data_IF_238437564724
#
_entry.id   IF_238437564724
#
_cell.length_a   1.000
_cell.length_b   1.000
_cell.length_c   1.000
_cell.angle_alpha   90.00
_cell.angle_beta   90.00
_cell.angle_gamma   90.00
#
_symmetry.space_group_name_H-M   'P 1'
#
loop_
_entity.id
_entity.type
_entity.pdbx_description
1 polymer ?
#
# COMPACT_ATOMS: atom_id res chain seq x y z
N UNK A 1 7.56 12.50 3.50
CA UNK A 1 6.85 12.32 3.25
C UNK A 1 6.61 10.78 2.88
N UNK A 2 7.59 9.92 2.56
CA UNK A 2 7.10 7.98 2.48
C UNK A 2 6.77 8.07 3.90
N UNK A 3 7.33 7.96 5.04
CA UNK A 3 6.45 7.82 6.85
C UNK A 3 5.38 8.22 6.71
N UNK A 4 5.24 9.70 6.32
CA UNK A 4 4.08 9.96 6.49
C UNK A 4 2.79 9.77 6.07
N UNK A 5 2.84 9.20 4.28
CA UNK A 5 2.13 8.28 4.12
C UNK A 5 1.90 7.26 4.12
N UNK A 6 2.76 6.03 4.26
CA UNK A 6 2.46 4.84 4.98
C UNK A 6 2.08 5.02 6.73
N UNK A 7 2.76 5.74 7.69
CA UNK A 7 2.57 5.53 8.99
C UNK A 7 0.92 6.16 9.28
N UNK A 8 0.46 7.45 8.71
CA UNK A 8 -0.53 8.43 8.85
C UNK A 8 -1.43 8.38 7.56
N UNK A 9 -1.18 7.99 6.75
CA UNK A 9 -2.46 7.72 5.31
C UNK A 9 -2.53 9.51 4.68
N UNK A 10 -1.23 9.72 5.00
CA UNK A 10 -1.07 11.14 4.44
C UNK A 10 -1.38 11.51 3.00
N UNK A 11 -2.74 11.65 2.50
CA UNK A 11 -2.93 12.21 0.99
C UNK A 11 -2.07 13.34 0.40
N UNK A 12 -1.92 14.21 0.98
CA UNK A 12 -1.32 15.54 0.09
C UNK A 12 0.63 15.04 0.07
N UNK A 13 1.33 14.09 1.57
CA UNK A 13 2.37 13.30 1.00
C UNK A 13 2.37 12.29 0.31
N UNK A 14 1.23 11.80 0.14
CA UNK A 14 1.43 10.97 -1.24
C UNK A 14 1.45 11.55 -2.80
N UNK A 15 0.36 12.19 -2.81
CA UNK A 15 0.33 13.26 -4.17
C UNK A 15 1.72 13.65 -4.73
N UNK A 16 2.57 14.45 -3.39
CA UNK A 16 3.89 14.70 -3.43
C UNK A 16 4.52 13.47 -4.17
N UNK A 17 4.90 12.20 -3.58
CA UNK A 17 5.39 11.36 -4.00
C UNK A 17 5.31 10.63 -4.95
N UNK A 18 4.01 10.97 -6.08
CA UNK A 18 4.01 10.48 -7.49
C UNK A 18 4.28 11.24 -7.89
N UNK A 19 4.05 12.36 -7.71
CA UNK A 19 4.89 13.64 -8.36
C UNK A 19 6.09 13.82 -8.90
N UNK A 20 7.26 12.75 -7.49
CA UNK A 20 8.22 13.05 -7.71
C UNK A 20 9.10 11.34 -7.92
N UNK A 21 8.24 10.74 -8.47
CA UNK A 21 8.39 9.63 -8.92
C UNK A 21 8.16 10.04 -10.53
N UNK A 22 7.57 10.72 -10.91
CA UNK A 22 7.00 11.35 -12.24
C UNK A 22 5.87 11.01 -12.78
N UNK A 23 4.90 10.69 -11.84
CA UNK A 23 3.38 10.63 -12.01
C UNK A 23 2.31 9.12 -12.15
N UNK A 24 1.54 9.01 -12.21
CA UNK A 24 0.81 8.01 -11.87
C UNK A 24 1.51 6.70 -13.17
N UNK A 25 1.98 7.02 -14.17
CA UNK A 25 2.89 6.13 -15.20
C UNK A 25 3.84 5.39 -14.47
N UNK A 26 4.53 6.33 -13.64
CA UNK A 26 5.92 5.94 -12.99
C UNK A 26 5.02 4.67 -11.70
N UNK A 27 4.63 4.56 -11.27
CA UNK A 27 3.76 3.37 -9.80
C UNK A 27 3.29 2.82 -10.57
N UNK A 28 2.58 2.96 -11.80
CA UNK A 28 1.93 1.59 -12.49
C UNK A 28 3.31 1.12 -12.93
N UNK A 29 4.24 1.39 -13.79
CA UNK A 29 5.71 1.10 -14.45
C UNK A 29 6.46 0.16 -13.44
N UNK A 30 6.56 1.03 -11.90
CA UNK A 30 6.91 -0.29 -11.29
C UNK A 30 6.33 -1.26 -10.84
N UNK A 31 4.81 -1.25 -10.56
CA UNK A 31 3.67 -2.29 -10.28
C UNK A 31 4.52 -3.35 -11.39
N UNK A 32 4.45 -2.76 -12.68
CA UNK A 32 5.13 -4.00 -14.03
C UNK A 32 6.28 -4.54 -13.59
N UNK A 33 7.26 -3.69 -13.22
CA UNK A 33 8.95 -4.16 -13.29
C UNK A 33 9.06 -5.18 -11.92
N UNK A 34 8.24 -5.21 -11.39
CA UNK A 34 7.87 -6.46 -10.08
C UNK A 34 7.11 -7.37 -10.61
N UNK A 35 6.43 -7.65 -11.86
CA UNK A 35 5.77 -8.37 -12.27
C UNK A 35 4.20 -8.61 -11.71
N UNK A 36 3.73 -7.65 -11.32
CA UNK A 36 2.06 -7.49 -11.21
C UNK A 36 1.76 -6.56 -12.46
N UNK A 37 0.57 -7.22 -13.33
CA UNK A 37 0.41 -7.36 -14.02
C UNK A 37 -1.31 -6.95 -13.84
N UNK A 38 -1.58 -6.07 -12.51
CA UNK A 38 -3.14 -6.47 -12.24
C UNK A 38 -2.88 -5.51 -11.46
N UNK A 39 -2.27 -4.74 -10.77
CA UNK A 39 -2.63 -3.66 -9.92
C UNK A 39 -2.24 -2.43 -10.93
N UNK A 40 -3.42 -0.91 -10.62
CA UNK A 40 -3.39 0.03 -11.67
C UNK A 40 -3.91 1.18 -10.75
N UNK A 41 -3.40 2.35 -10.53
CA UNK A 41 -3.69 3.63 -9.89
C UNK A 41 -3.57 4.21 -11.49
N UNK A 42 -4.80 4.83 -11.38
CA UNK A 42 -5.46 5.82 -12.73
C UNK A 42 -5.69 7.35 -12.00
N UNK A 43 -6.13 7.57 -10.65
CA UNK A 43 -6.01 8.96 -10.03
C UNK A 43 -5.02 9.37 -9.24
N UNK A 44 -5.07 10.50 -8.75
CA UNK A 44 -4.49 10.87 -7.23
C UNK A 44 -5.67 11.33 -6.23
N UNK A 45 -4.92 11.50 -5.04
CA UNK A 45 -5.82 11.34 -3.84
C UNK A 45 -6.28 12.83 -3.96
N UNK A 46 -7.65 13.07 -3.56
CA UNK A 46 -8.47 11.86 -2.66
C UNK A 46 -9.37 11.23 -3.77
N UNK A 47 -9.11 11.31 -5.19
CA UNK A 47 -10.62 10.72 -6.18
C UNK A 47 -10.04 9.39 -6.07
N UNK A 48 -9.14 8.64 -6.38
CA UNK A 48 -8.84 7.57 -6.07
C UNK A 48 -9.59 6.40 -5.41
N UNK A 49 -10.28 7.03 -4.24
CA UNK A 49 -11.17 6.32 -3.44
C UNK A 49 -12.38 6.32 -3.57
N UNK A 50 -13.16 7.00 -4.73
CA UNK A 50 -14.82 6.53 -4.75
C UNK A 50 -14.99 5.08 -5.09
N UNK A 51 -14.20 4.11 -5.07
CA UNK A 51 -14.70 2.82 -5.17
C UNK A 51 -16.20 2.28 -5.32
N UNK A 52 -16.37 3.02 -6.77
CA UNK A 52 -17.12 2.41 -7.44
C UNK A 52 -17.79 0.92 -7.63
N UNK A 53 -18.63 0.07 -7.63
CA UNK A 53 -19.08 -1.16 -7.69
C UNK A 53 -18.77 -1.45 -9.40
N UNK A 54 -18.16 -2.50 -9.68
CA UNK A 54 -17.53 -2.89 -10.79
C UNK A 54 -16.59 -1.98 -11.44
N UNK A 55 -16.18 -0.62 -10.82
CA UNK A 55 -15.38 0.18 -11.85
C UNK A 55 -13.96 -0.35 -11.31
N UNK A 56 -12.83 -0.49 -12.69
CA UNK A 56 -11.63 -0.89 -12.78
C UNK A 56 -10.88 -0.02 -12.62
N UNK A 57 -10.80 1.12 -12.12
CA UNK A 57 -9.86 2.33 -11.82
C UNK A 57 -9.77 2.05 -10.80
N UNK A 58 -8.24 2.25 -9.89
CA UNK A 58 -7.39 2.20 -9.30
C UNK A 58 -7.75 0.85 -8.29
N UNK A 59 -8.02 -0.18 -8.91
CA UNK A 59 -7.79 -1.95 -8.51
C UNK A 59 -6.79 -2.45 -8.12
N UNK A 60 -6.53 -3.72 -7.55
CA UNK A 60 -5.96 -4.73 -7.75
C UNK A 60 -6.50 -6.00 -7.38
N UNK A 61 -6.03 -6.81 -7.61
CA UNK A 61 -6.67 -8.60 -6.37
C UNK A 61 -5.92 -8.44 -5.58
N UNK A 62 -6.62 -9.31 -4.32
CA UNK A 62 -5.87 -10.01 -3.10
C UNK A 62 -4.73 -10.49 -3.33
N UNK A 63 -4.90 -11.36 -4.56
CA UNK A 63 -3.78 -12.29 -4.76
C UNK A 63 -2.41 -11.87 -5.22
N UNK A 64 -3.01 -10.78 -6.45
CA UNK A 64 -2.11 -9.52 -6.67
C UNK A 64 -1.08 -8.75 -5.72
N UNK A 65 -1.89 -8.54 -4.71
CA UNK A 65 -1.38 -7.57 -3.46
C UNK A 65 -0.36 -8.32 -2.54
N UNK A 66 -1.10 -9.58 -2.15
CA UNK A 66 0.08 -10.00 -1.19
C UNK A 66 1.37 -10.86 -2.35
N UNK A 67 1.36 -10.74 -3.45
CA UNK A 67 2.63 -11.15 -3.99
C UNK A 67 3.17 -10.61 -4.20
N UNK A 68 2.81 -9.20 -4.36
CA UNK A 68 3.60 -8.11 -4.62
C UNK A 68 4.08 -7.14 -2.75
N UNK A 69 3.47 -7.35 -2.22
CA UNK A 69 3.92 -6.67 -0.54
C UNK A 69 4.97 -8.24 0.02
N UNK A 70 5.02 -9.60 -0.44
CA UNK A 70 5.67 -10.38 -0.10
C UNK A 70 7.06 -10.47 -0.91
N UNK A 71 7.24 -9.95 -1.92
CA UNK A 71 8.24 -9.29 -2.93
C UNK A 71 9.32 -8.27 -2.00
N UNK A 72 8.55 -7.17 -1.63
CA UNK A 72 9.13 -5.92 -1.57
C UNK A 72 9.43 -5.77 -0.12
N UNK A 73 8.73 -6.76 0.85
CA UNK A 73 8.96 -6.83 1.89
C UNK A 73 9.94 -8.36 2.65
N UNK A 74 9.85 -9.50 2.13
CA UNK A 74 10.25 -10.34 2.70
C UNK A 74 11.50 -11.08 0.99
N UNK A 75 10.65 -10.63 0.28
CA UNK A 75 11.63 -10.87 -0.87
C UNK A 75 13.03 -10.21 -1.37
N UNK A 76 13.38 -10.25 -2.54
CA UNK A 76 14.69 -9.14 -2.70
C UNK A 76 14.32 -8.71 -4.05
N UNK A 77 13.45 -7.84 -3.90
CA UNK A 77 13.14 -6.94 -5.32
C UNK A 77 13.40 -5.72 -4.55
N UNK A 78 13.75 -5.34 -3.51
CA UNK A 78 14.60 -4.23 -2.90
C UNK A 78 15.99 -4.48 -2.36
N UNK A 79 16.69 -3.44 -2.34
CA UNK A 79 18.13 -3.80 -1.59
C UNK A 79 17.18 -3.85 -0.22
N UNK A 80 18.80 -4.53 0.63
CA UNK A 80 18.35 -4.96 2.02
C UNK A 80 17.89 -3.85 3.04
N UNK A 81 18.50 -2.38 2.69
CA UNK A 81 18.38 -1.46 3.64
C UNK A 81 16.86 -0.78 3.16
N UNK A 82 16.93 -0.68 2.03
CA UNK A 82 15.52 -0.02 1.48
C UNK A 82 14.08 -1.20 2.02
N UNK A 83 14.35 -2.56 1.94
CA UNK A 83 13.50 -3.52 2.47
C UNK A 83 13.54 -3.21 4.17
N UNK A 84 14.61 -3.02 4.89
CA UNK A 84 14.29 -2.85 6.09
C UNK A 84 13.67 -1.74 6.67
N UNK A 85 13.83 -0.73 5.79
CA UNK A 85 13.35 0.72 5.72
C UNK A 85 11.57 0.65 5.81
N UNK A 86 11.81 0.25 4.47
CA UNK A 86 9.64 -0.06 4.27
C UNK A 86 9.18 -1.39 5.31
N UNK A 87 9.72 -2.05 5.65
CA UNK A 87 9.81 -2.89 7.40
C UNK A 87 9.09 -1.86 8.52
N UNK A 88 10.04 -1.11 8.69
CA UNK A 88 9.89 0.12 9.86
C UNK A 88 8.71 0.64 9.24
N UNK A 89 8.47 1.04 7.93
CA UNK A 89 7.12 2.29 8.12
C UNK A 89 5.96 1.31 8.51
N UNK A 90 5.75 0.19 7.66
CA UNK A 90 4.52 -0.90 7.73
C UNK A 90 4.48 -0.78 9.41
N UNK A 91 5.61 -1.58 10.31
CA UNK A 91 5.86 -2.22 11.80
C UNK A 91 4.76 -0.79 12.38
N UNK A 92 5.30 0.59 11.99
CA UNK A 92 4.99 1.65 12.60
C UNK A 92 3.67 2.44 12.14
N UNK A 93 2.59 1.63 11.45
CA UNK A 93 1.82 2.18 11.07
C UNK A 93 0.98 2.61 12.20
N UNK A 94 0.36 3.63 12.51
CA UNK A 94 -1.36 4.21 13.55
C UNK A 94 -2.00 3.97 13.05
N UNK A 95 -2.57 3.60 11.96
CA UNK A 95 -4.07 3.78 11.01
C UNK A 95 -5.00 2.09 11.58
N UNK A 96 -3.73 0.78 11.54
CA UNK A 96 -4.24 -0.54 11.77
C UNK A 96 -4.40 -0.75 13.02
N UNK A 97 -4.69 -0.53 13.73
CA UNK A 97 -5.22 -0.30 15.39
C UNK A 97 -6.26 -1.64 15.41
N UNK A 98 -7.59 -1.40 14.48
CA UNK A 98 -8.40 -1.87 14.97
C UNK A 98 -9.11 -3.25 13.50
N UNK A 99 -8.47 -3.20 12.53
CA UNK A 99 -8.02 -4.35 11.51
C UNK A 99 -7.24 -5.70 11.77
N UNK A 100 -6.72 -6.00 11.07
CA UNK A 100 -5.94 -6.92 11.09
C UNK A 100 -4.92 -7.43 12.29
N UNK A 101 -4.02 -6.45 13.02
CA UNK A 101 -3.74 -6.04 14.28
C UNK A 101 -4.70 -6.46 15.22
N UNK A 102 -5.91 -6.13 15.46
CA UNK A 102 -7.13 -6.54 16.39
C UNK A 102 -7.20 -8.32 16.13
N UNK A 103 -7.05 -8.77 15.37
CA UNK A 103 -7.27 -10.03 15.11
C UNK A 103 -6.17 -11.22 15.19
N UNK A 104 -4.46 -10.41 15.07
CA UNK A 104 -3.59 -11.11 15.42
C UNK A 104 -3.11 -11.86 16.79
N UNK A 105 -2.24 -12.72 17.32
CA UNK A 105 -1.97 -12.91 18.29
C UNK A 105 -1.28 -11.75 18.83
N UNK A 106 -1.58 -11.26 19.87
CA UNK A 106 -1.16 -9.73 20.73
C UNK A 106 0.85 -9.74 21.23
N UNK A 107 1.69 -11.00 20.77
CA UNK A 107 2.78 -11.35 20.24
C UNK A 107 3.49 -11.02 19.33
N UNK A 108 2.87 -11.26 18.16
CA UNK A 108 2.66 -11.11 17.15
C UNK A 108 3.64 -9.76 16.50
N UNK A 109 4.52 -9.43 15.80
CA UNK A 109 4.57 -8.37 15.40
C UNK A 109 4.02 -7.78 13.87
N UNK A 110 3.34 -7.08 13.71
CA UNK A 110 2.61 -6.83 12.64
C UNK A 110 3.03 -5.64 11.47
N UNK A 111 3.10 -5.46 10.67
CA UNK A 111 3.41 -4.27 9.90
C UNK A 111 2.36 -4.68 8.48
N UNK A 112 1.68 -3.14 8.40
CA UNK A 112 0.37 -3.02 8.00
C UNK A 112 0.33 -1.74 7.11
N UNK A 113 -0.62 -1.73 6.25
CA UNK A 113 -1.16 -0.24 5.61
C UNK A 113 -2.95 -0.78 4.78
N UNK A 114 -3.48 0.26 5.72
CA UNK A 114 -5.02 0.43 5.93
C UNK A 114 -5.28 1.15 4.27
N UNK A 115 -6.68 0.96 3.99
CA UNK A 115 -7.15 1.68 3.03
C UNK A 115 -8.90 1.93 3.44
N UNK A 116 -9.42 3.08 2.77
CA UNK A 116 -10.57 3.62 3.08
C UNK A 116 -10.99 4.12 2.28
N UNK A 117 -12.76 4.33 1.74
CA UNK A 117 -13.11 4.64 0.84
C UNK A 117 -14.73 4.74 0.70
N UNK A 118 -14.79 5.37 -0.57
CA UNK A 118 -16.78 5.56 -0.42
C UNK A 118 -17.49 3.46 -0.62
N UNK A 119 -18.66 3.64 -0.59
CA UNK A 119 -18.87 2.74 -0.50
C UNK A 119 -18.62 1.72 0.79
N UNK A 120 -18.34 1.94 1.74
CA UNK A 120 -17.93 1.44 2.96
C UNK A 120 -16.85 0.78 2.82
N UNK A 121 -16.10 0.75 1.98
CA UNK A 121 -14.65 0.38 1.11
C UNK A 121 -13.13 0.10 2.94
N UNK A 122 -13.66 -0.68 3.09
CA UNK A 122 -12.22 -1.36 4.07
C UNK A 122 -11.61 -2.08 3.80
N UNK A 123 -10.17 -1.28 3.52
CA UNK A 123 -9.03 -2.63 3.03
C UNK A 123 -7.85 -2.28 4.14
N UNK A 124 -6.91 -3.73 4.57
CA UNK A 124 -5.98 -3.71 4.80
C UNK A 124 -5.13 -5.30 4.38
N UNK A 125 -3.21 -4.94 4.50
CA UNK A 125 -2.62 -5.67 4.15
C UNK A 125 -1.57 -5.59 5.14
N UNK A 126 -1.20 -6.86 5.17
CA UNK A 126 0.08 -6.96 6.19
C UNK A 126 0.73 -8.32 5.95
N UNK A 127 2.25 -7.96 6.41
CA UNK A 127 2.96 -8.80 6.89
C UNK A 127 3.11 -9.05 8.75
N UNK A 128 3.15 -10.56 9.14
CA UNK A 128 3.26 -11.23 10.17
C UNK A 128 4.00 -11.71 10.32
#
# INVERSE_FOLDING_TARGET
LCAATIQYSDNTAANLLIKELGGIAAVNEFARSIGDHTFRLDRLEPDLNTALPNDPRDTTTPAAMAASLNKLVLGDALPAAQREQLTIWLKGNTTGGETIRAGAPADWIVGDKTGGGDYGTTNDIAVL
#
